data_IF_053737415898
#
_entry.id   IF_053737415898
#
_cell.length_a   1.000
_cell.length_b   1.000
_cell.length_c   1.000
_cell.angle_alpha   90.00
_cell.angle_beta   90.00
_cell.angle_gamma   90.00
#
_symmetry.space_group_name_H-M   'P 1'
#
loop_
_entity.id
_entity.type
_entity.pdbx_description
1 polymer ?
#
# COMPACT_ATOMS: atom_id res chain seq x y z
N UNK A 1 5.11 14.96 -7.82
CA UNK A 1 5.75 14.38 -5.73
C UNK A 1 6.96 13.46 -6.53
N UNK A 2 7.35 13.90 -5.10
CA UNK A 2 9.08 13.48 -5.21
C UNK A 2 8.99 11.82 -4.84
N UNK A 3 8.41 11.46 -4.26
CA UNK A 3 8.12 10.01 -3.82
C UNK A 3 8.26 8.93 -4.95
N UNK A 4 7.19 9.27 -6.33
CA UNK A 4 7.06 8.65 -7.12
C UNK A 4 8.18 9.21 -8.37
N UNK A 5 8.94 10.21 -8.27
CA UNK A 5 10.13 10.42 -8.54
C UNK A 5 11.32 9.32 -7.94
N UNK A 6 11.66 9.47 -7.11
CA UNK A 6 12.47 8.36 -6.64
C UNK A 6 12.06 7.11 -7.18
N UNK A 7 10.97 6.62 -6.68
CA UNK A 7 10.70 5.58 -7.18
C UNK A 7 10.74 4.80 -8.46
N UNK A 8 10.65 5.94 -9.53
CA UNK A 8 10.45 5.80 -10.71
C UNK A 8 12.03 5.13 -10.88
N UNK A 9 12.64 6.30 -10.49
CA UNK A 9 14.44 6.08 -11.14
C UNK A 9 14.93 5.05 -10.35
N UNK A 10 14.45 4.56 -9.02
CA UNK A 10 15.20 3.24 -8.27
C UNK A 10 14.85 2.09 -9.52
N UNK A 11 13.73 2.10 -10.25
CA UNK A 11 12.90 1.04 -11.02
C UNK A 11 13.45 1.22 -12.18
N UNK A 12 14.34 2.10 -12.84
CA UNK A 12 14.61 2.40 -14.11
C UNK A 12 16.46 1.41 -13.79
N UNK A 13 16.48 2.44 -12.97
CA UNK A 13 17.92 1.64 -12.35
C UNK A 13 18.64 0.04 -12.57
N UNK A 14 17.24 -0.82 -11.93
CA UNK A 14 17.09 -2.13 -11.13
C UNK A 14 16.53 -2.61 -12.79
N UNK A 15 15.83 -2.11 -14.03
CA UNK A 15 16.01 -2.37 -15.26
C UNK A 15 17.12 -2.39 -15.59
N UNK A 16 17.78 -1.37 -16.05
CA UNK A 16 19.37 -1.39 -16.32
C UNK A 16 20.48 -2.58 -15.67
N UNK A 17 20.08 -2.93 -14.84
CA UNK A 17 21.23 -3.41 -13.82
C UNK A 17 20.51 -5.20 -14.41
N UNK A 18 19.41 -5.26 -14.36
CA UNK A 18 19.15 -6.98 -14.34
C UNK A 18 19.23 -6.87 -15.96
N UNK A 19 19.61 -6.28 -16.58
CA UNK A 19 19.59 -6.44 -18.55
C UNK A 19 21.10 -7.34 -18.49
N UNK A 20 22.40 -6.48 -17.57
CA UNK A 20 23.34 -6.83 -17.28
C UNK A 20 23.66 -8.24 -16.08
N UNK A 21 22.96 -8.33 -14.97
CA UNK A 21 23.18 -9.20 -13.90
C UNK A 21 21.71 -10.03 -14.10
N UNK A 22 21.70 -11.17 -14.55
CA UNK A 22 20.50 -11.50 -14.28
C UNK A 22 19.90 -11.64 -13.21
N UNK A 23 20.94 -11.91 -12.14
CA UNK A 23 21.17 -12.63 -10.56
C UNK A 23 20.06 -11.18 -9.98
N UNK A 24 20.45 -10.23 -10.56
CA UNK A 24 19.76 -9.11 -9.79
C UNK A 24 18.00 -9.30 -9.87
N UNK A 25 17.23 -9.56 -10.70
CA UNK A 25 15.87 -10.17 -10.37
C UNK A 25 15.61 -10.75 -9.07
N UNK A 26 16.37 -11.72 -8.72
CA UNK A 26 16.42 -12.88 -7.81
C UNK A 26 16.45 -11.91 -6.40
N UNK A 27 17.59 -10.85 -5.95
CA UNK A 27 17.96 -10.26 -5.19
C UNK A 27 16.43 -9.14 -4.66
N UNK A 28 15.81 -8.92 -6.22
CA UNK A 28 14.91 -7.63 -6.03
C UNK A 28 13.35 -8.61 -5.32
N UNK A 29 13.18 -9.71 -6.11
CA UNK A 29 12.16 -10.64 -5.31
C UNK A 29 12.19 -10.98 -3.33
N UNK A 30 13.22 -11.16 -3.62
CA UNK A 30 14.17 -10.75 -1.62
C UNK A 30 13.75 -9.64 -1.27
N UNK A 31 13.83 -8.59 -1.83
CA UNK A 31 13.88 -7.05 -1.04
C UNK A 31 12.32 -6.88 -0.99
N UNK A 32 11.32 -7.18 -1.98
CA UNK A 32 9.80 -7.07 -2.07
C UNK A 32 9.57 -7.97 -1.39
N UNK A 33 10.06 -8.91 -1.07
CA UNK A 33 9.24 -9.93 0.62
C UNK A 33 9.16 -9.25 1.50
N UNK A 34 10.18 -7.71 1.66
CA UNK A 34 8.99 -6.54 2.84
C UNK A 34 8.42 -6.85 2.94
N UNK A 35 7.03 -6.65 1.85
CA UNK A 35 5.91 -6.60 1.66
C UNK A 35 5.02 -7.60 2.96
N UNK A 36 4.94 -8.53 3.10
CA UNK A 36 4.94 -9.58 4.15
C UNK A 36 4.83 -8.91 5.94
N UNK A 37 5.78 -8.49 5.58
CA UNK A 37 6.67 -7.62 7.12
C UNK A 37 5.41 -5.63 7.22
N UNK A 38 5.10 -5.60 5.72
CA UNK A 38 4.93 -4.16 5.72
C UNK A 38 2.99 -3.95 5.90
N UNK A 39 2.77 -5.17 5.15
CA UNK A 39 1.18 -5.38 5.05
C UNK A 39 0.88 -6.53 6.23
N UNK A 40 1.37 -7.10 6.99
CA UNK A 40 0.89 -7.74 7.75
C UNK A 40 0.05 -6.85 8.56
N UNK A 41 -1.32 -8.05 9.11
CA UNK A 41 -2.09 -7.73 10.00
C UNK A 41 -1.75 -7.09 11.15
N UNK A 42 -0.72 -8.05 11.63
CA UNK A 42 0.04 -7.54 13.03
C UNK A 42 0.54 -6.54 12.85
N UNK A 43 1.22 -6.10 11.65
CA UNK A 43 1.83 -4.70 11.73
C UNK A 43 0.81 -2.91 11.79
N UNK A 44 0.13 -3.13 12.34
CA UNK A 44 -0.74 -2.14 12.71
C UNK A 44 -0.12 -0.82 13.32
N UNK A 45 -0.12 0.04 12.78
CA UNK A 45 0.54 1.55 12.58
C UNK A 45 -0.19 2.11 14.05
N UNK A 46 0.54 2.01 15.33
CA UNK A 46 0.17 2.53 16.28
C UNK A 46 0.03 4.04 16.31
N UNK A 47 -0.93 5.01 16.49
CA UNK A 47 -1.15 6.56 16.67
C UNK A 47 -1.20 6.96 17.83
N UNK A 48 0.15 7.43 17.99
CA UNK A 48 0.29 8.09 19.00
C UNK A 48 -0.82 9.40 19.96
N UNK A 49 -0.68 9.04 21.04
CA UNK A 49 -1.80 9.75 21.59
C UNK A 49 -1.30 11.01 22.23
N UNK A 50 -1.46 12.56 22.06
CA UNK A 50 -0.60 13.41 22.49
C UNK A 50 -0.04 13.25 24.35
N UNK A 51 -0.83 12.68 24.92
CA UNK A 51 -0.48 12.71 26.29
C UNK A 51 0.35 11.75 26.43
N UNK A 52 0.85 10.36 25.67
CA UNK A 52 2.09 9.41 25.55
C UNK A 52 3.40 10.21 26.09
N UNK A 53 4.08 9.53 27.37
CA UNK A 53 5.49 10.04 27.11
C UNK A 53 6.65 9.69 26.08
N UNK A 54 6.96 10.89 25.62
CA UNK A 54 7.62 10.73 24.55
C UNK A 54 6.91 10.64 23.16
N UNK A 55 6.16 11.59 23.39
CA UNK A 55 5.21 11.15 21.87
C UNK A 55 6.45 12.29 20.91
N UNK A 56 6.89 12.89 21.08
CA UNK A 56 7.73 13.38 20.06
C UNK A 56 8.48 12.44 19.39
N UNK A 57 8.93 11.39 19.85
CA UNK A 57 9.62 10.36 18.80
C UNK A 57 8.32 9.11 18.13
N UNK A 58 7.44 9.15 18.97
CA UNK A 58 6.46 8.31 18.62
C UNK A 58 5.83 8.96 17.22
N UNK A 59 5.60 10.46 17.78
CA UNK A 59 5.31 10.91 15.96
C UNK A 59 6.17 10.45 14.78
N UNK A 60 7.16 10.62 14.94
CA UNK A 60 8.36 10.47 13.99
C UNK A 60 8.09 9.24 13.75
N UNK A 61 8.41 8.22 14.54
CA UNK A 61 8.78 6.55 14.12
C UNK A 61 7.07 6.28 13.46
N UNK A 62 5.61 7.00 13.70
CA UNK A 62 4.70 6.34 12.94
C UNK A 62 4.81 7.30 11.93
N UNK A 63 5.32 8.59 11.56
CA UNK A 63 5.64 9.12 10.05
C UNK A 63 6.39 8.41 9.56
N UNK A 64 7.38 8.18 9.78
CA UNK A 64 8.27 6.90 9.00
C UNK A 64 7.24 6.00 8.91
N UNK A 65 7.29 5.22 9.48
CA UNK A 65 6.20 3.67 9.10
C UNK A 65 5.50 4.06 8.27
N UNK A 66 4.49 4.65 8.15
CA UNK A 66 3.69 5.52 6.88
C UNK A 66 4.22 5.84 5.66
N UNK A 67 5.23 6.53 5.69
CA UNK A 67 5.80 6.95 4.73
C UNK A 67 6.42 5.42 4.37
N UNK A 68 7.44 4.70 4.51
CA UNK A 68 7.77 3.68 4.28
C UNK A 68 6.72 2.53 3.38
N UNK A 69 5.63 2.49 4.01
CA UNK A 69 4.06 1.90 3.35
C UNK A 69 3.92 2.55 2.30
N UNK A 70 3.77 3.74 2.43
CA UNK A 70 3.48 4.60 0.91
C UNK A 70 4.50 4.64 -0.14
N UNK A 71 5.55 4.61 0.67
CA UNK A 71 6.82 4.20 -0.89
C UNK A 71 6.92 3.38 -1.29
N UNK A 72 6.54 1.86 -0.78
CA UNK A 72 6.89 0.63 -1.54
C UNK A 72 5.83 0.61 -2.01
N UNK A 73 4.25 1.36 -1.71
CA UNK A 73 3.32 0.70 -2.68
C UNK A 73 3.77 1.60 -3.83
N UNK A 74 4.51 2.69 -4.11
CA UNK A 74 4.68 3.46 -5.02
C UNK A 74 6.09 2.43 -6.00
N UNK A 75 6.73 1.93 -5.28
CA UNK A 75 7.82 1.25 -6.08
C UNK A 75 7.64 -0.15 -6.72
N UNK A 76 6.70 -1.35 -5.92
CA UNK A 76 5.92 -2.30 -6.36
C UNK A 76 5.23 -1.77 -7.45
N UNK A 77 5.03 -1.11 -7.56
CA UNK A 77 4.01 -0.53 -8.62
C UNK A 77 4.90 -0.16 -10.42
N UNK A 78 6.24 0.68 -9.96
CA UNK A 78 7.06 0.90 -10.65
C UNK A 78 7.64 -0.12 -11.15
N UNK A 79 7.96 -1.09 -10.55
CA UNK A 79 8.48 -2.63 -10.63
C UNK A 79 7.88 -3.01 -11.47
N UNK A 80 6.23 -3.51 -11.25
CA UNK A 80 5.41 -4.38 -11.67
C UNK A 80 5.67 -3.72 -13.65
N UNK A 81 5.36 -1.99 -13.56
CA UNK A 81 4.91 -1.50 -14.94
C UNK A 81 6.35 -2.10 -15.69
N UNK A 82 7.67 -2.16 -15.44
CA UNK A 82 8.59 -2.34 -16.17
C UNK A 82 8.70 -3.75 -15.98
N UNK A 83 8.18 -4.74 -16.03
CA UNK A 83 8.25 -6.35 -16.06
C UNK A 83 9.06 -6.58 -14.76
N UNK A 84 9.44 -6.19 -14.17
CA UNK A 84 10.73 -6.36 -13.26
C UNK A 84 10.01 -7.33 -12.07
N UNK A 85 8.61 -7.60 -11.74
CA UNK A 85 8.04 -7.75 -10.77
C UNK A 85 6.77 -9.17 -11.35
N UNK A 86 7.18 -10.06 -11.46
CA UNK A 86 6.05 -11.17 -11.93
C UNK A 86 4.58 -10.86 -11.85
N UNK A 87 3.27 -11.56 -12.36
CA UNK A 87 2.19 -10.79 -12.37
C UNK A 87 1.56 -12.05 -10.85
N UNK A 88 2.19 -12.89 -10.93
CA UNK A 88 1.87 -13.71 -9.90
C UNK A 88 1.99 -13.23 -8.75
N UNK A 89 3.39 -12.35 -8.31
CA UNK A 89 3.51 -11.38 -6.94
C UNK A 89 2.99 -10.79 -7.01
N UNK A 90 2.45 -9.56 -7.95
CA UNK A 90 1.87 -8.32 -7.42
C UNK A 90 0.01 -9.01 -7.55
N UNK A 91 -0.27 -9.52 -8.09
CA UNK A 91 -1.64 -10.48 -8.09
C UNK A 91 -1.71 -11.07 -6.06
N UNK A 92 -0.91 -11.40 -5.43
CA UNK A 92 -1.00 -11.65 -4.04
C UNK A 92 -0.76 -10.80 -3.48
N UNK A 93 0.26 -9.38 -3.37
CA UNK A 93 0.01 -8.26 -2.51
C UNK A 93 -1.78 -7.61 -3.10
N UNK A 94 -1.94 -7.78 -4.46
CA UNK A 94 -2.97 -7.13 -4.54
C UNK A 94 -4.34 -7.95 -3.53
N UNK A 95 -4.43 -9.14 -3.77
CA UNK A 95 -5.07 -10.02 -3.35
C UNK A 95 -5.11 -9.56 -1.83
N UNK A 96 -3.70 -9.38 -1.02
CA UNK A 96 -3.53 -10.13 0.43
C UNK A 96 -4.18 -8.19 0.98
N UNK A 97 -3.92 -7.08 0.44
CA UNK A 97 -4.24 -6.14 0.85
C UNK A 97 -5.88 -5.83 0.66
N UNK A 98 -6.48 -6.38 -0.67
CA UNK A 98 -7.77 -6.14 -0.48
C UNK A 98 -8.92 -7.07 0.15
N UNK A 99 -8.40 -8.15 0.57
CA UNK A 99 -8.79 -9.04 1.38
C UNK A 99 -9.01 -8.24 3.15
N UNK A 100 -7.89 -7.87 3.20
CA UNK A 100 -7.26 -7.05 4.61
C UNK A 100 -8.46 -5.62 4.67
N UNK A 101 -8.19 -5.04 3.08
CA UNK A 101 -9.21 -3.41 3.60
C UNK A 101 -10.74 -4.41 3.86
N UNK A 102 -11.38 -5.19 3.10
CA UNK A 102 -12.30 -5.61 3.08
C UNK A 102 -13.23 -6.07 4.58
N UNK A 103 -11.73 -6.55 5.03
CA UNK A 103 -12.36 -6.95 6.54
C UNK A 103 -12.59 -5.73 7.39
N UNK A 104 -11.50 -5.16 7.23
CA UNK A 104 -10.74 -3.85 8.05
C UNK A 104 -11.94 -2.60 7.89
N UNK A 105 -12.60 -2.63 6.93
CA UNK A 105 -13.54 -1.56 6.71
C UNK A 105 -14.45 -1.74 7.57
N UNK A 106 -15.16 -2.83 8.30
CA UNK A 106 -16.47 -3.15 8.57
C UNK A 106 -15.96 -3.29 10.42
N UNK A 107 -14.65 -2.94 10.62
CA UNK A 107 -14.16 -3.34 12.22
C UNK A 107 -14.72 -2.09 13.00
N UNK A 108 -14.54 -1.77 14.27
CA UNK A 108 -14.77 -0.76 15.11
C UNK A 108 -14.10 0.64 14.65
N UNK A 109 -14.58 1.64 14.76
CA UNK A 109 -13.63 2.67 14.52
C UNK A 109 -13.15 2.99 15.71
N UNK A 110 -12.02 3.26 15.55
CA UNK A 110 -10.79 3.64 16.24
C UNK A 110 -9.59 4.45 15.54
N UNK A 111 -8.99 5.10 15.75
CA UNK A 111 -8.22 5.88 15.00
C UNK A 111 -7.20 5.12 14.70
N UNK A 112 -6.71 3.86 14.90
CA UNK A 112 -5.67 2.68 14.53
C UNK A 112 -6.46 2.42 13.15
N UNK A 113 -7.69 1.67 13.39
CA UNK A 113 -7.95 1.16 12.35
C UNK A 113 -8.27 1.52 11.12
N UNK A 114 -8.87 3.39 11.62
CA UNK A 114 -9.07 3.96 10.12
C UNK A 114 -7.60 4.84 9.51
N UNK A 115 -6.33 4.18 10.58
CA UNK A 115 -4.99 4.62 9.84
C UNK A 115 -4.52 3.34 8.82
N UNK A 116 -4.82 2.06 9.75
CA UNK A 116 -4.39 0.92 8.61
C UNK A 116 -5.39 1.38 7.49
N UNK A 117 -6.47 1.36 7.21
CA UNK A 117 -7.39 0.90 5.96
C UNK A 117 -6.80 2.41 5.22
N UNK A 118 -6.80 3.71 5.95
CA UNK A 118 -5.72 4.81 5.37
C UNK A 118 -4.68 4.32 4.04
N UNK A 119 -3.89 3.30 5.12
CA UNK A 119 -2.90 2.55 4.46
C UNK A 119 -2.90 1.75 3.03
N UNK A 120 -4.00 0.84 3.66
CA UNK A 120 -4.69 0.06 2.71
C UNK A 120 -4.85 0.87 0.92
N UNK A 121 -6.12 1.52 1.36
CA UNK A 121 -6.54 2.50 0.66
C UNK A 121 -5.37 3.10 -0.62
N UNK A 122 -3.93 3.12 -0.01
CA UNK A 122 -3.11 4.04 -0.41
C UNK A 122 -2.25 2.98 -1.14
N UNK A 123 -2.41 2.10 -0.91
CA UNK A 123 -1.70 1.14 -1.88
C UNK A 123 -2.47 0.44 -3.01
N UNK A 124 -4.07 0.53 -3.29
CA UNK A 124 -4.87 0.12 -4.02
C UNK A 124 -4.77 1.50 -4.88
N UNK A 125 -4.51 2.25 -4.49
CA UNK A 125 -4.55 3.89 -5.71
C UNK A 125 -3.11 3.47 -6.17
N UNK A 126 -1.98 3.82 -5.34
CA UNK A 126 -0.69 3.72 -6.15
C UNK A 126 -0.59 2.60 -7.26
N UNK A 127 -1.15 1.05 -7.18
CA UNK A 127 -1.04 0.58 -8.31
C UNK A 127 -2.00 0.13 -9.15
N UNK A 128 -3.35 0.88 -9.23
CA UNK A 128 -4.65 1.32 -9.78
C UNK A 128 -4.50 1.36 -11.35
N UNK A 129 -3.89 2.07 -11.98
CA UNK A 129 -3.06 2.42 -13.18
C UNK A 129 -2.28 1.62 -13.54
N UNK A 130 -1.43 0.42 -13.16
CA UNK A 130 -0.70 -0.56 -13.41
C UNK A 130 -1.23 -1.95 -13.60
N UNK A 131 -2.56 -1.87 -13.03
CA UNK A 131 -2.72 -3.26 -12.50
C UNK A 131 -5.08 -3.48 -12.62
N UNK A 132 -4.83 -3.67 -13.61
CA UNK A 132 -6.28 -3.81 -13.90
C UNK A 132 -7.46 -4.35 -12.77
N UNK A 133 -7.19 -5.80 -12.39
CA UNK A 133 -7.50 -6.15 -11.25
C UNK A 133 -8.18 -5.37 -10.18
N UNK A 134 -6.91 -4.68 -9.57
CA UNK A 134 -7.71 -3.75 -8.51
C UNK A 134 -8.86 -2.99 -8.56
N UNK A 135 -8.72 -2.67 -9.72
CA UNK A 135 -10.28 -2.11 -9.62
C UNK A 135 -11.81 -3.17 -9.65
N UNK A 136 -11.64 -4.27 -9.58
CA UNK A 136 -12.73 -5.18 -9.04
C UNK A 136 -12.82 -5.26 -7.74
N UNK A 137 -11.57 -5.33 -6.85
CA UNK A 137 -11.47 -4.99 -5.30
C UNK A 137 -12.01 -3.93 -4.91
N UNK A 138 -11.63 -2.64 -5.62
CA UNK A 138 -11.90 -1.56 -5.46
C UNK A 138 -13.86 -1.36 -5.40
N UNK A 139 -14.33 -1.64 -6.60
CA UNK A 139 -15.33 -1.79 -6.18
C UNK A 139 -16.52 -2.62 -5.59
N UNK A 140 -15.94 -3.56 -4.99
CA UNK A 140 -16.38 -4.62 -4.38
C UNK A 140 -16.49 -3.78 -2.71
N UNK A 141 -15.08 -3.38 -2.68
CA UNK A 141 -15.07 -1.99 -1.54
C UNK A 141 -16.15 -1.06 -1.29
N UNK A 142 -16.35 -0.15 -2.39
CA UNK A 142 -17.25 0.85 -2.62
C UNK A 142 -19.11 0.48 -2.73
N UNK A 143 -18.74 -1.05 -2.93
CA UNK A 143 -20.36 -1.49 -3.07
C UNK A 143 -21.31 -1.96 -1.91
N UNK A 144 -20.34 -1.91 -0.61
CA UNK A 144 -20.91 -1.50 0.99
C UNK A 144 -21.75 -1.25 0.99
N UNK A 145 -22.97 -0.83 2.17
CA UNK A 145 -23.42 0.20 2.93
C UNK A 145 -22.25 1.00 3.73
N UNK A 146 -22.98 2.22 3.61
CA UNK A 146 -21.72 3.14 4.14
C UNK A 146 -22.26 2.49 5.96
N UNK A 147 -23.20 2.53 6.08
CA UNK A 147 -23.37 1.50 7.36
C UNK A 147 -22.46 0.92 8.39
N UNK A 148 -22.32 -0.37 6.83
CA UNK A 148 -21.21 -1.57 7.39
C UNK A 148 -20.23 -0.77 7.24
N UNK A 149 -19.33 0.34 7.11
CA UNK A 149 -18.14 0.92 6.46
C UNK A 149 -17.62 1.64 8.00
N UNK A 150 -17.73 1.83 8.91
CA UNK A 150 -17.48 2.83 10.21
C UNK A 150 -16.48 3.24 9.87
N UNK A 151 -15.28 2.00 9.24
CA UNK A 151 -13.78 2.62 9.39
C UNK A 151 -13.29 3.71 8.17
N UNK A 152 -14.30 3.01 6.76
CA UNK A 152 -13.85 3.82 5.07
C UNK A 152 -14.24 5.16 5.37
N UNK A 153 -13.35 6.23 5.91
CA UNK A 153 -13.64 7.94 5.60
C UNK A 153 -13.78 8.12 4.55
N UNK A 154 -14.78 9.41 4.06
CA UNK A 154 -14.71 10.13 2.63
C UNK A 154 -13.33 10.46 2.39
N UNK A 155 -12.82 10.45 3.06
CA UNK A 155 -11.24 10.83 2.18
C UNK A 155 -10.95 9.91 1.45
N UNK A 156 -11.05 8.29 1.94
CA UNK A 156 -10.16 7.17 1.91
C UNK A 156 -11.34 6.89 0.77
N UNK A 157 -12.53 7.11 0.65
CA UNK A 157 -13.62 6.47 -0.13
C UNK A 157 -13.30 7.71 -1.22
N UNK A 158 -12.76 8.57 -1.66
CA UNK A 158 -12.72 9.47 -2.50
C UNK A 158 -11.54 9.28 -3.67
N UNK A 159 -10.67 8.61 -2.54
CA UNK A 159 -9.29 8.10 -3.43
C UNK A 159 -9.52 6.63 -3.58
N UNK A 160 -10.50 5.83 -3.94
CA UNK A 160 -10.87 4.81 -4.40
C UNK A 160 -11.49 5.10 -5.44
N UNK A 161 -12.10 5.60 -5.29
CA UNK A 161 -13.38 6.24 -6.60
C UNK A 161 -12.31 7.15 -7.31
N UNK A 162 -11.31 7.94 -7.21
CA UNK A 162 -10.45 8.52 -7.94
C UNK A 162 -9.49 7.37 -8.67
N UNK A 163 -9.16 6.05 -7.87
CA UNK A 163 -8.57 4.96 -8.45
C UNK A 163 -9.16 4.07 -9.58
N UNK A 164 -10.68 4.36 -9.47
CA UNK A 164 -10.96 3.72 -10.63
C UNK A 164 -11.73 4.57 -12.08
N UNK A 165 -10.72 6.00 -11.73
CA UNK A 165 -10.54 6.88 -12.94
C UNK A 165 -9.00 6.62 -13.42
N UNK A 166 -8.55 6.05 -12.84
CA UNK A 166 -6.86 5.52 -13.20
C UNK A 166 -7.29 4.63 -14.25
#
# INVERSE_FOLDING_TARGET
CTQTFYASLMADTYAEIAQTYPDAKADLLTQVSMFDTLYATSNVTIVPAHTDEGYGDAIIAWTKQKEKKRTFAVYVAELYARGLLPQSVMSVFVKTVADDLLECVRHTKVAQTEEHVDCLVRFMFAVASRVPEVKVHIRAVLSIPKAETPCLNMKSKFKLEDALKL
#
